data_IF_895233531046
#
_entry.id   IF_895233531046
#
_cell.length_a   1.000
_cell.length_b   1.000
_cell.length_c   1.000
_cell.angle_alpha   90.00
_cell.angle_beta   90.00
_cell.angle_gamma   90.00
#
_symmetry.space_group_name_H-M   'P 1'
#
loop_
_entity.id
_entity.type
_entity.pdbx_description
1 polymer ?
#
# COMPACT_ATOMS: atom_id res chain seq x y z
N UNK A 1 -6.18 11.69 4.70
CA UNK A 1 -5.50 10.23 5.30
C UNK A 1 -6.24 9.35 5.41
N UNK A 2 -6.84 9.08 6.46
CA UNK A 2 -7.59 7.77 7.24
C UNK A 2 -8.03 7.29 6.08
N UNK A 3 -9.22 7.64 5.34
CA UNK A 3 -10.30 7.15 4.52
C UNK A 3 -9.10 6.53 3.52
N UNK A 4 -7.97 7.45 2.76
CA UNK A 4 -7.37 6.62 1.80
C UNK A 4 -6.32 5.47 2.64
N UNK A 5 -5.64 5.52 3.69
CA UNK A 5 -5.53 4.27 4.43
C UNK A 5 -6.26 2.88 4.58
N UNK A 6 -7.99 3.65 4.88
CA UNK A 6 -9.07 1.79 4.51
C UNK A 6 -9.11 1.57 3.37
N UNK A 7 -9.13 2.63 2.19
CA UNK A 7 -9.14 2.24 1.24
C UNK A 7 -8.40 0.94 0.40
N UNK A 8 -6.53 1.66 0.61
CA UNK A 8 -5.68 0.90 0.62
C UNK A 8 -5.19 -0.71 1.32
N UNK A 9 -5.69 -0.32 2.65
CA UNK A 9 -5.75 -2.18 3.60
C UNK A 9 -6.87 -2.90 2.93
N UNK A 10 -8.25 -2.59 2.19
CA UNK A 10 -8.75 -3.64 1.48
C UNK A 10 -8.12 -4.16 0.24
N UNK A 11 -7.35 -3.47 -0.58
CA UNK A 11 -6.56 -3.99 -1.88
C UNK A 11 -5.56 -4.36 -1.07
N UNK A 12 -4.30 -4.15 -0.13
CA UNK A 12 -3.54 -5.00 0.45
C UNK A 12 -4.05 -6.53 0.88
N UNK A 13 -5.27 -7.03 1.47
CA UNK A 13 -5.52 -7.73 2.19
C UNK A 13 -5.97 -8.53 1.00
N UNK A 14 -7.25 -8.03 -0.28
CA UNK A 14 -7.03 -9.03 -1.30
C UNK A 14 -5.84 -9.62 -2.17
N UNK A 15 -4.83 -8.90 -1.73
CA UNK A 15 -3.70 -8.88 -2.41
C UNK A 15 -2.98 -10.10 -1.61
N UNK A 16 -2.97 -10.13 -0.10
CA UNK A 16 -2.18 -11.17 1.00
C UNK A 16 -0.89 -10.62 0.54
N UNK A 17 -0.54 -9.20 0.31
CA UNK A 17 0.57 -8.27 0.43
C UNK A 17 0.60 -7.16 1.18
N UNK A 18 1.04 -6.92 2.62
CA UNK A 18 0.53 -5.63 3.49
C UNK A 18 1.69 -4.83 3.55
N UNK A 19 1.50 -3.53 2.72
CA UNK A 19 2.19 -2.26 2.98
C UNK A 19 2.76 -1.97 4.45
N UNK A 20 3.68 -1.51 4.85
CA UNK A 20 4.32 -0.71 6.07
C UNK A 20 3.35 0.56 5.56
N UNK A 21 3.03 1.47 7.02
CA UNK A 21 2.45 2.22 7.06
C UNK A 21 2.92 3.13 8.30
N UNK A 22 3.16 4.70 7.59
CA UNK A 22 3.65 5.81 8.82
C UNK A 22 1.75 6.74 8.45
N UNK A 23 1.64 7.53 9.33
CA UNK A 23 0.85 8.40 8.89
C UNK A 23 0.87 9.76 9.99
N UNK A 24 1.25 10.76 9.25
CA UNK A 24 1.63 12.17 9.56
C UNK A 24 0.48 12.96 9.46
N UNK A 25 -0.78 13.11 10.13
CA UNK A 25 -1.61 13.99 10.01
C UNK A 25 -2.43 14.26 8.87
N UNK A 26 -2.11 14.78 7.72
CA UNK A 26 -2.43 14.55 6.27
C UNK A 26 -1.52 14.14 5.50
N UNK A 27 -0.12 13.70 5.93
CA UNK A 27 0.44 13.09 4.73
C UNK A 27 0.33 11.30 5.42
N UNK A 28 0.47 10.78 4.21
CA UNK A 28 0.73 9.01 4.66
C UNK A 28 2.01 8.19 3.55
N UNK A 29 2.63 7.82 4.45
CA UNK A 29 4.08 7.29 3.72
C UNK A 29 3.85 5.54 3.81
N UNK A 30 4.10 5.26 2.44
CA UNK A 30 3.68 4.00 1.91
C UNK A 30 5.28 3.07 1.68
N UNK A 31 5.41 2.30 2.59
CA UNK A 31 6.33 1.05 2.42
C UNK A 31 5.99 -0.23 1.62
N UNK A 32 6.65 -1.00 0.72
CA UNK A 32 6.19 -2.19 0.10
C UNK A 32 7.61 -2.97 -0.48
N UNK A 33 7.56 -4.14 0.43
CA UNK A 33 8.33 -4.92 0.76
C UNK A 33 8.25 -6.82 0.54
N UNK A 34 8.65 -7.55 -0.04
CA UNK A 34 8.38 -9.16 0.01
C UNK A 34 9.25 -9.52 1.00
N UNK A 35 8.79 -9.30 2.64
CA UNK A 35 9.26 -9.75 4.04
C UNK A 35 9.74 -11.68 3.16
N UNK A 36 9.12 -11.87 2.99
CA UNK A 36 9.60 -13.77 2.71
C UNK A 36 10.54 -14.05 1.83
N UNK A 37 10.80 -12.73 0.83
CA UNK A 37 11.90 -13.00 -0.37
C UNK A 37 13.08 -12.17 0.09
N UNK A 38 12.65 -11.02 0.88
CA UNK A 38 13.67 -10.03 1.50
C UNK A 38 14.34 -9.57 0.01
N UNK A 39 13.65 -8.54 -0.60
CA UNK A 39 13.69 -8.53 -1.54
C UNK A 39 12.31 -7.72 -2.19
N UNK A 40 12.78 -6.78 -3.36
CA UNK A 40 10.90 -5.92 -4.14
C UNK A 40 10.87 -7.14 -5.07
N UNK A 41 9.63 -7.54 -5.08
CA UNK A 41 9.12 -8.19 -6.11
C UNK A 41 8.11 -7.91 -6.51
N UNK A 42 7.54 -8.66 -8.08
CA UNK A 42 6.17 -8.38 -8.32
C UNK A 42 4.97 -7.78 -7.63
N UNK A 43 4.56 -8.34 -6.37
CA UNK A 43 3.70 -8.33 -5.68
C UNK A 43 3.95 -6.95 -4.89
N UNK A 44 5.25 -6.08 -4.67
CA UNK A 44 5.15 -4.90 -4.10
C UNK A 44 4.64 -4.11 -5.25
N UNK A 45 5.00 -4.02 -6.51
CA UNK A 45 4.94 -3.60 -8.01
C UNK A 45 3.60 -3.47 -7.99
N UNK A 46 2.96 -4.38 -8.14
CA UNK A 46 1.02 -5.07 -7.71
C UNK A 46 0.62 -3.90 -7.08
N UNK A 47 0.92 -4.33 -5.99
CA UNK A 47 0.11 -3.18 -4.87
C UNK A 47 0.58 -1.61 -5.24
N UNK A 48 1.52 -1.58 -5.48
CA UNK A 48 1.90 0.13 -5.51
C UNK A 48 0.91 0.39 -6.77
N UNK A 49 0.76 -0.18 -7.63
CA UNK A 49 0.02 0.26 -9.02
C UNK A 49 -1.87 0.49 -8.33
N UNK A 50 -2.27 -0.27 -7.55
CA UNK A 50 -3.19 -0.13 -6.74
C UNK A 50 -3.79 0.56 -5.83
N UNK A 51 -2.60 1.04 -4.95
CA UNK A 51 -2.30 2.26 -4.52
C UNK A 51 -2.81 3.67 -4.87
N UNK A 52 -1.55 3.59 -5.65
CA UNK A 52 -1.59 4.43 -7.00
C UNK A 52 -3.02 5.18 -7.57
N UNK A 53 -3.39 3.88 -7.98
CA UNK A 53 -4.63 4.10 -8.80
C UNK A 53 -5.92 4.73 -7.18
N UNK A 54 -6.22 4.42 -6.14
CA UNK A 54 -6.89 4.97 -5.32
C UNK A 54 -6.32 6.43 -4.86
N UNK A 55 -5.06 6.14 -4.71
CA UNK A 55 -4.66 8.39 -4.58
C UNK A 55 -5.44 9.33 -5.79
N UNK A 56 -5.14 8.82 -6.78
CA UNK A 56 -6.06 9.37 -8.04
C UNK A 56 -7.72 9.60 -8.02
N UNK A 57 -8.25 9.02 -7.61
CA UNK A 57 -9.55 8.93 -7.11
C UNK A 57 -9.96 9.77 -6.27
N UNK A 58 -9.41 10.87 -5.87
CA UNK A 58 -9.90 11.88 -4.79
C UNK A 58 -9.29 13.51 -5.60
#
# INVERSE_FOLDING_TARGET
AIAFINRIAEKAEAADHHPDLENHYGRVRVGLHTWSENAVTDKDIALAREIETVARAG
#
